data_IF_931124503709
#
_entry.id   IF_931124503709
#
_cell.length_a   1.000
_cell.length_b   1.000
_cell.length_c   1.000
_cell.angle_alpha   90.00
_cell.angle_beta   90.00
_cell.angle_gamma   90.00
#
_symmetry.space_group_name_H-M   'P 1'
#
loop_
_entity.id
_entity.type
_entity.pdbx_description
1 polymer ?
#
# COMPACT_ATOMS: atom_id res chain seq x y z
N UNK A 1 -5.62 -5.99 47.90
CA UNK A 1 -4.50 -6.13 46.68
C UNK A 1 -5.18 -5.14 45.30
N UNK A 2 -4.80 -3.91 44.58
CA UNK A 2 -4.82 -3.29 43.85
C UNK A 2 -4.89 -3.63 42.70
N UNK A 3 -5.92 -3.88 41.53
CA UNK A 3 -5.51 -4.61 40.05
C UNK A 3 -5.05 -3.47 39.17
N UNK A 4 -3.84 -3.64 39.14
CA UNK A 4 -2.99 -2.61 38.16
C UNK A 4 -4.42 -3.20 36.35
N UNK A 5 -5.22 -2.12 36.58
CA UNK A 5 -5.58 -2.17 35.15
C UNK A 5 -4.58 -1.78 34.35
N UNK A 6 -3.95 -2.30 33.13
CA UNK A 6 -3.27 -2.05 32.00
C UNK A 6 -4.48 -0.82 31.29
N UNK A 7 -4.48 0.18 31.34
CA UNK A 7 -5.06 1.19 29.99
C UNK A 7 -3.88 0.75 28.77
N UNK A 8 -4.74 0.16 28.26
CA UNK A 8 -3.80 0.85 26.76
C UNK A 8 -3.74 1.98 26.19
N UNK A 9 -3.04 2.62 26.45
CA UNK A 9 -2.61 4.08 26.00
C UNK A 9 -3.26 4.06 24.71
N UNK A 10 -4.28 4.70 24.35
CA UNK A 10 -4.94 4.81 23.03
C UNK A 10 -4.34 6.31 22.36
N UNK A 11 -3.94 6.27 23.34
CA UNK A 11 -2.76 8.20 22.97
C UNK A 11 -1.50 8.30 22.15
N UNK A 12 -0.99 7.16 21.93
CA UNK A 12 0.74 6.74 21.58
C UNK A 12 0.51 7.25 19.77
N UNK A 13 -0.46 6.13 19.25
CA UNK A 13 -0.03 6.20 17.49
C UNK A 13 -0.30 7.58 16.81
N UNK A 14 -1.07 8.56 17.37
CA UNK A 14 -1.56 10.12 16.66
C UNK A 14 -0.45 10.70 17.25
N UNK A 15 0.12 10.86 18.19
CA UNK A 15 0.94 11.78 18.49
C UNK A 15 2.19 11.42 18.49
N UNK A 16 2.62 9.92 17.81
CA UNK A 16 3.98 9.72 17.23
C UNK A 16 3.85 9.53 15.98
N UNK A 17 2.72 9.69 14.86
CA UNK A 17 2.88 9.94 13.75
C UNK A 17 2.94 11.33 13.72
N UNK A 18 2.50 12.06 14.83
CA UNK A 18 2.38 13.74 14.57
C UNK A 18 3.91 14.22 14.89
N UNK A 19 5.03 13.58 15.87
CA UNK A 19 6.07 13.72 15.98
C UNK A 19 6.85 13.11 14.54
N UNK A 20 6.62 12.44 14.16
CA UNK A 20 7.58 11.60 12.60
C UNK A 20 6.79 12.77 11.95
N UNK A 21 5.90 13.42 11.84
CA UNK A 21 5.32 14.19 10.55
C UNK A 21 6.10 15.65 11.06
N UNK A 22 5.95 16.11 12.09
CA UNK A 22 6.90 17.07 12.59
C UNK A 22 8.84 17.60 12.68
N UNK A 23 8.98 15.92 12.74
CA UNK A 23 10.62 15.53 12.48
C UNK A 23 11.16 15.82 11.24
N UNK A 24 10.24 14.74 10.19
CA UNK A 24 10.39 14.93 8.63
C UNK A 24 9.82 15.42 7.94
N UNK A 25 9.09 16.42 8.10
CA UNK A 25 8.03 17.00 7.53
C UNK A 25 7.02 16.25 6.57
N UNK A 26 5.88 17.16 5.81
CA UNK A 26 4.83 16.43 5.29
C UNK A 26 5.41 16.03 3.83
N UNK A 27 6.57 16.20 3.37
CA UNK A 27 7.03 15.63 2.09
C UNK A 27 7.66 14.50 2.33
N UNK A 28 8.14 14.32 3.54
CA UNK A 28 8.84 12.76 3.51
C UNK A 28 7.59 11.74 4.29
N UNK A 29 6.63 11.90 4.72
CA UNK A 29 5.37 11.28 4.65
C UNK A 29 4.78 10.93 3.70
N UNK A 30 4.36 11.75 2.68
CA UNK A 30 4.20 11.83 1.30
C UNK A 30 5.08 10.65 0.22
N UNK A 31 6.42 11.05 0.46
CA UNK A 31 7.24 9.72 -0.37
C UNK A 31 7.30 8.05 0.27
N UNK A 32 6.95 8.30 1.66
CA UNK A 32 7.07 6.97 2.81
C UNK A 32 5.59 6.62 2.02
N UNK A 33 4.29 6.99 1.93
CA UNK A 33 3.03 6.51 1.56
C UNK A 33 3.25 6.06 0.04
N UNK A 34 4.03 6.91 -0.51
CA UNK A 34 3.75 6.67 -2.22
C UNK A 34 4.87 5.12 -1.86
N UNK A 35 5.78 5.10 -1.55
CA UNK A 35 6.64 3.93 -1.31
C UNK A 35 5.55 2.54 -0.54
N UNK A 36 5.05 2.90 0.04
CA UNK A 36 3.93 1.91 0.73
C UNK A 36 2.94 1.90 -0.38
N UNK A 37 2.57 2.49 -0.77
CA UNK A 37 1.87 2.24 -1.85
C UNK A 37 1.80 0.94 -3.01
N UNK A 38 2.74 1.70 -3.28
CA UNK A 38 3.74 0.81 -4.52
C UNK A 38 4.35 -0.14 -4.00
N UNK A 39 4.69 -0.87 -2.63
CA UNK A 39 4.90 -2.05 -2.65
C UNK A 39 3.34 -2.83 -2.51
N UNK A 40 2.59 -2.37 -1.76
CA UNK A 40 1.72 -3.23 -1.92
C UNK A 40 0.72 -3.59 -3.07
N UNK A 41 1.08 -2.50 -4.16
CA UNK A 41 0.19 -2.74 -5.69
C UNK A 41 1.43 -4.45 -5.74
N UNK A 42 3.04 -4.64 -5.53
CA UNK A 42 3.03 -5.58 -6.13
C UNK A 42 2.97 -7.15 -5.47
N UNK A 43 2.44 -6.72 -4.24
CA UNK A 43 1.61 -8.00 -3.18
C UNK A 43 0.29 -8.27 -3.54
N UNK A 44 -0.26 -7.08 -4.16
CA UNK A 44 -1.54 -7.44 -4.45
C UNK A 44 -1.60 -7.89 -5.75
N UNK A 45 -0.63 -7.67 -6.43
CA UNK A 45 -0.67 -8.43 -8.08
C UNK A 45 -0.04 -9.74 -7.85
N UNK A 46 0.63 -10.25 -6.61
CA UNK A 46 1.14 -11.39 -6.50
C UNK A 46 0.07 -12.69 -6.01
N UNK A 47 -0.78 -11.96 -5.38
CA UNK A 47 -2.23 -12.34 -4.94
C UNK A 47 -2.99 -12.97 -5.66
N UNK A 48 -3.22 -11.89 -6.75
CA UNK A 48 -4.24 -11.88 -8.24
C UNK A 48 -3.62 -12.78 -9.02
N UNK A 49 -2.54 -13.22 -9.23
CA UNK A 49 -1.74 -13.87 -10.15
C UNK A 49 -1.24 -15.67 -9.96
N UNK A 50 -1.84 -15.26 -8.24
CA UNK A 50 -1.15 -16.55 -7.41
C UNK A 50 0.40 -16.99 -7.47
N UNK A 51 0.94 -16.21 -7.56
CA UNK A 51 2.46 -16.45 -8.10
C UNK A 51 3.12 -15.23 -7.52
N UNK A 52 4.30 -15.62 -7.06
CA UNK A 52 5.46 -14.88 -6.51
C UNK A 52 6.41 -13.94 -8.30
N UNK A 53 6.63 -12.83 -8.13
CA UNK A 53 7.92 -13.10 -9.41
C UNK A 53 8.55 -14.23 -9.70
N UNK A 54 8.42 -14.50 -11.02
CA UNK A 54 9.31 -15.46 -11.63
C UNK A 54 8.71 -16.92 -10.56
N UNK A 55 8.05 -17.14 -9.96
CA UNK A 55 7.87 -18.33 -9.49
C UNK A 55 7.00 -19.25 -10.20
N UNK A 56 7.69 -20.36 -10.56
CA UNK A 56 6.47 -21.85 -10.98
C UNK A 56 5.13 -22.06 -10.32
N UNK A 57 4.69 -21.83 -10.64
CA UNK A 57 3.02 -22.63 -9.84
C UNK A 57 1.94 -23.31 -10.91
N UNK A 58 1.68 -24.14 -10.55
CA UNK A 58 0.31 -24.80 -11.25
C UNK A 58 -0.96 -24.05 -10.64
N UNK A 59 -1.35 -23.32 -9.79
CA UNK A 59 -2.06 -22.28 -9.24
C UNK A 59 -2.17 -21.05 -10.24
N UNK A 60 -1.39 -21.24 -10.95
CA UNK A 60 -0.66 -19.41 -11.72
C UNK A 60 -1.96 -19.25 -12.33
N UNK A 61 -2.60 -17.90 -12.31
CA UNK A 61 -4.12 -17.29 -13.30
C UNK A 61 -3.30 -16.63 -14.00
N UNK A 62 -2.19 -16.02 -14.36
CA UNK A 62 -1.88 -14.95 -15.09
C UNK A 62 -0.31 -14.65 -15.73
N UNK A 63 -0.16 -13.37 -15.98
CA UNK A 63 1.24 -13.05 -16.68
C UNK A 63 1.39 -11.55 -16.11
N UNK A 64 2.66 -10.99 -15.32
CA UNK A 64 2.61 -9.42 -14.83
C UNK A 64 3.02 -8.89 -16.04
N UNK A 65 2.48 -7.94 -16.15
CA UNK A 65 3.00 -7.24 -17.70
C UNK A 65 3.48 -5.35 -17.33
N UNK A 66 4.31 -5.67 -16.48
CA UNK A 66 5.06 -4.34 -16.29
C UNK A 66 4.20 -3.73 -15.21
N UNK A 67 4.13 -2.12 -15.37
CA UNK A 67 3.32 -1.01 -14.83
C UNK A 67 3.09 0.39 -15.55
N UNK A 68 1.70 0.86 -15.11
CA UNK A 68 1.29 1.60 -16.00
C UNK A 68 1.52 3.13 -14.64
N UNK A 69 2.49 4.64 -14.98
CA UNK A 69 2.03 5.17 -13.64
C UNK A 69 1.04 6.15 -13.89
N UNK A 70 0.55 6.46 -12.31
CA UNK A 70 -0.59 7.53 -12.26
C UNK A 70 -0.18 7.97 -11.41
N UNK A 71 -0.53 9.16 -11.70
CA UNK A 71 -1.09 10.44 -10.35
C UNK A 71 -2.07 10.00 -9.50
N UNK A 72 -2.01 10.11 -8.34
CA UNK A 72 -3.08 10.02 -7.48
C UNK A 72 -3.02 11.46 -5.82
N UNK A 73 -3.87 12.32 -6.59
CA UNK A 73 -4.06 13.51 -5.89
C UNK A 73 -4.42 12.60 -4.33
N UNK A 74 -3.58 13.01 -3.35
CA UNK A 74 -3.80 13.09 -1.78
C UNK A 74 -4.10 14.17 -1.04
N UNK A 75 -4.52 13.98 0.04
CA UNK A 75 -4.61 15.39 1.44
C UNK A 75 -3.11 15.54 1.84
N UNK A 76 -2.01 14.60 1.45
CA UNK A 76 -0.65 14.63 1.46
C UNK A 76 0.09 15.27 0.83
N UNK A 77 -0.29 15.48 -0.79
CA UNK A 77 -0.05 15.90 -2.21
C UNK A 77 -0.14 15.08 -3.26
N UNK A 78 0.66 14.74 -4.24
CA UNK A 78 0.45 14.33 -5.28
C UNK A 78 1.44 12.53 -4.88
N UNK A 79 0.64 11.61 -5.17
CA UNK A 79 1.97 10.06 -5.89
C UNK A 79 1.73 9.80 -6.51
N UNK A 80 3.17 9.56 -6.75
CA UNK A 80 3.54 8.54 -8.08
C UNK A 80 3.09 7.59 -8.00
N UNK A 81 1.99 6.59 -8.25
CA UNK A 81 2.09 5.38 -8.48
C UNK A 81 2.13 4.48 -9.49
N UNK A 82 2.86 3.67 -9.42
CA UNK A 82 2.90 2.58 -10.32
C UNK A 82 1.63 1.11 -10.49
N UNK A 83 1.18 1.53 -11.22
CA UNK A 83 -0.23 0.54 -11.42
C UNK A 83 0.08 -0.97 -11.90
N UNK A 84 0.10 -2.01 -11.47
CA UNK A 84 0.23 -3.39 -11.87
C UNK A 84 -0.07 -3.55 -13.15
N UNK A 85 0.28 -3.95 -14.35
CA UNK A 85 -0.79 -4.75 -15.63
C UNK A 85 -0.20 -6.17 -15.43
N UNK A 86 -1.58 -6.60 -15.68
CA UNK A 86 -1.41 -7.73 -15.35
C UNK A 86 -2.13 -8.94 -17.02
N UNK A 87 -1.86 -9.36 -17.59
CA UNK A 87 -2.43 -10.24 -18.40
C UNK A 87 -3.40 -11.74 -18.88
N UNK A 88 -4.22 -11.88 -19.16
CA UNK A 88 -5.02 -12.67 -18.62
C UNK A 88 -6.60 -13.05 -17.69
N UNK A 89 -5.97 -11.71 -17.38
CA UNK A 89 -7.48 -10.77 -16.56
C UNK A 89 -8.05 -10.12 -17.04
N UNK A 90 -9.50 -9.88 -17.43
CA UNK A 90 -9.86 -8.02 -17.52
C UNK A 90 -10.49 -7.93 -15.79
N UNK A 91 -9.48 -7.38 -15.29
CA UNK A 91 -9.83 -6.65 -13.98
C UNK A 91 -9.59 -5.11 -14.58
N UNK A 92 -10.83 -4.46 -14.77
CA UNK A 92 -10.83 -3.10 -14.99
C UNK A 92 -10.02 -2.26 -13.79
N UNK A 93 -9.02 -1.84 -14.15
CA UNK A 93 -8.52 -1.08 -13.60
C UNK A 93 -8.30 0.08 -12.35
N UNK A 94 -8.52 -0.99 -11.43
CA UNK A 94 -8.39 -0.77 -10.16
C UNK A 94 -7.45 -1.88 -9.22
N UNK A 95 -6.36 -1.59 -9.57
CA UNK A 95 -5.42 -1.54 -8.78
C UNK A 95 -5.07 -0.03 -7.57
N UNK A 96 -6.06 -0.36 -7.23
CA UNK A 96 -5.83 0.73 -6.01
C UNK A 96 -6.56 -0.37 -5.26
N UNK A 97 -5.43 -0.24 -3.85
CA UNK A 97 -6.28 -0.44 -2.61
C UNK A 97 -7.62 -0.42 -2.43
N UNK A 98 -8.91 -1.32 -2.01
CA UNK A 98 -10.13 -1.18 -1.57
C UNK A 98 -10.11 0.01 -0.63
N UNK A 99 -10.05 1.06 -0.56
CA UNK A 99 -10.01 2.10 0.22
C UNK A 99 -11.50 3.12 0.15
N UNK A 100 -12.28 2.65 -1.40
CA UNK A 100 -13.62 2.87 -1.50
C UNK A 100 -14.25 2.15 -2.04
N UNK A 101 -14.56 0.65 -0.96
CA UNK A 101 -15.94 0.46 -0.54
C UNK A 101 -15.83 0.13 0.82
#
# INVERSE_FOLDING_TARGET
>A
MKRKTMSLEKSTMIEDVMKLLIEYGPEKFRESLELLYNQAMLVERSEILRAHPYERTESRRGYANGFKPKRFNSSVGTLELQIPQVRGFNRLNNFVIHIYE
#
